data_IF_219257155145
#
_entry.id   IF_219257155145
#
_cell.length_a   1.000
_cell.length_b   1.000
_cell.length_c   1.000
_cell.angle_alpha   90.00
_cell.angle_beta   90.00
_cell.angle_gamma   90.00
#
_symmetry.space_group_name_H-M   'P 1'
#
loop_
_entity.id
_entity.type
_entity.pdbx_description
1 polymer ?
#
# COMPACT_ATOMS: atom_id res chain seq x y z
N UNK A 1 38.13 41.10 5.36
CA UNK A 1 37.24 40.60 5.58
C UNK A 1 36.56 39.59 4.73
N UNK A 2 36.42 38.60 4.51
CA UNK A 2 35.96 37.65 3.53
C UNK A 2 34.71 37.24 3.84
N UNK A 3 33.55 37.93 2.93
CA UNK A 3 32.26 38.07 2.96
C UNK A 3 31.93 36.31 2.68
N UNK A 4 31.77 35.18 3.64
CA UNK A 4 30.64 33.90 3.30
C UNK A 4 29.85 34.14 2.01
N UNK A 5 29.95 33.01 1.14
CA UNK A 5 28.91 33.64 0.05
C UNK A 5 27.92 31.93 0.69
N UNK A 6 26.97 32.68 0.99
CA UNK A 6 25.83 32.08 1.31
C UNK A 6 25.54 31.36 -0.01
N UNK A 7 25.85 29.99 -0.46
CA UNK A 7 25.57 29.03 -0.85
C UNK A 7 24.11 29.25 -0.75
N UNK A 8 23.22 29.36 -1.81
CA UNK A 8 21.90 29.30 -2.14
C UNK A 8 21.60 27.62 -1.46
N UNK A 9 20.86 27.78 -0.32
CA UNK A 9 19.95 26.63 1.05
C UNK A 9 19.66 25.82 -0.58
N UNK A 10 20.19 24.53 -0.35
CA UNK A 10 19.70 23.40 -0.88
C UNK A 10 18.43 23.06 -0.59
N UNK A 11 17.37 23.57 -1.30
CA UNK A 11 15.69 23.29 -0.69
C UNK A 11 15.90 21.98 -0.76
N UNK A 12 15.36 21.42 0.58
CA UNK A 12 15.41 20.33 0.84
C UNK A 12 14.54 20.03 0.58
N UNK A 13 14.74 18.62 -0.22
CA UNK A 13 13.39 17.74 -0.59
C UNK A 13 12.52 18.05 0.13
N UNK A 14 11.60 18.20 0.49
CA UNK A 14 10.41 18.31 1.01
C UNK A 14 10.43 17.13 2.13
N UNK A 15 10.08 16.65 3.14
CA UNK A 15 10.14 15.39 3.66
C UNK A 15 9.19 14.41 3.58
N UNK A 16 8.55 14.73 2.29
CA UNK A 16 7.45 14.30 1.97
C UNK A 16 7.85 12.42 1.19
N UNK A 17 7.46 11.51 1.88
CA UNK A 17 7.38 10.52 0.89
C UNK A 17 7.13 10.32 -0.32
N UNK A 18 8.12 10.25 -1.03
CA UNK A 18 8.29 10.13 -2.20
C UNK A 18 7.44 8.91 -3.67
N UNK A 19 6.59 8.21 -2.53
CA UNK A 19 5.53 7.32 -3.05
C UNK A 19 4.44 8.66 -3.35
N UNK A 20 4.24 9.16 -1.94
CA UNK A 20 3.12 10.23 -2.05
C UNK A 20 3.66 11.21 -3.32
N UNK A 21 4.25 11.32 -4.38
CA UNK A 21 4.60 12.26 -5.72
C UNK A 21 4.01 11.28 -7.03
N UNK A 22 3.86 9.91 -6.53
CA UNK A 22 2.85 9.68 -7.87
C UNK A 22 1.70 9.31 -7.66
N UNK A 23 0.89 9.09 -8.89
CA UNK A 23 -0.61 8.91 -8.94
C UNK A 23 -0.86 7.48 -7.81
N UNK A 24 -2.17 8.00 -7.06
CA UNK A 24 -2.95 6.97 -6.14
C UNK A 24 -3.01 5.04 -7.29
N UNK A 25 -3.16 5.75 -8.27
CA UNK A 25 -3.25 4.44 -9.56
C UNK A 25 -2.20 3.58 -9.28
N UNK A 26 -1.38 4.49 -8.99
CA UNK A 26 0.71 3.82 -9.40
C UNK A 26 0.98 2.94 -8.39
N UNK A 27 0.58 3.74 -7.41
CA UNK A 27 0.72 3.56 -5.71
C UNK A 27 0.21 1.85 -5.70
N UNK A 28 -1.27 2.10 -5.80
CA UNK A 28 -2.41 1.08 -6.22
C UNK A 28 -1.80 -0.29 -6.74
N UNK A 29 -0.99 0.18 -8.29
CA UNK A 29 0.04 -0.91 -8.84
C UNK A 29 1.29 -1.61 -8.29
N UNK A 30 1.54 -1.20 -7.62
CA UNK A 30 2.46 -1.14 -6.92
C UNK A 30 2.49 -2.27 -5.89
N UNK A 31 1.39 -1.98 -5.55
CA UNK A 31 0.87 -2.73 -4.77
C UNK A 31 0.93 -4.54 -4.91
N UNK A 32 0.08 -4.73 -5.94
CA UNK A 32 0.40 -5.80 -6.73
C UNK A 32 1.55 -6.47 -6.51
N UNK A 33 2.71 -5.86 -6.73
CA UNK A 33 4.28 -6.23 -6.47
C UNK A 33 4.49 -6.68 -4.97
N UNK A 34 4.03 -6.77 -4.06
CA UNK A 34 4.27 -6.84 -3.02
C UNK A 34 3.60 -7.53 -1.95
N UNK A 35 3.93 -8.22 -0.92
CA UNK A 35 3.36 -9.24 -0.55
C UNK A 35 2.04 -8.71 0.64
N UNK A 36 1.38 -8.80 0.86
CA UNK A 36 0.03 -8.62 2.19
C UNK A 36 0.68 -8.04 3.18
N UNK A 37 2.13 -8.48 3.81
CA UNK A 37 2.62 -8.28 4.88
C UNK A 37 2.98 -6.64 4.48
N UNK A 38 4.07 -6.50 3.45
CA UNK A 38 4.57 -5.12 2.72
C UNK A 38 3.55 -4.57 2.70
N UNK A 39 2.44 -4.45 2.01
CA UNK A 39 1.44 -3.70 1.85
C UNK A 39 0.91 -3.03 3.27
N UNK A 40 0.72 -4.10 3.91
CA UNK A 40 0.09 -3.50 5.72
C UNK A 40 0.94 -2.68 6.21
N UNK A 41 2.28 -3.04 6.53
CA UNK A 41 3.42 -2.48 6.61
C UNK A 41 3.02 -0.31 5.73
N UNK A 42 3.63 -0.37 4.41
CA UNK A 42 3.29 0.62 3.94
C UNK A 42 2.09 1.41 4.17
N UNK A 43 0.90 1.18 4.78
CA UNK A 43 -0.19 1.74 4.98
C UNK A 43 0.00 2.06 6.30
N UNK A 44 0.89 1.40 6.82
CA UNK A 44 0.94 2.01 8.56
C UNK A 44 2.00 3.24 8.26
N UNK A 45 2.91 3.85 7.44
CA UNK A 45 3.87 4.72 7.29
C UNK A 45 3.08 6.04 7.48
N UNK A 46 1.95 6.53 6.95
CA UNK A 46 1.53 7.50 6.94
C UNK A 46 -0.16 7.61 6.63
N UNK A 47 -1.03 8.94 6.86
CA UNK A 47 -2.05 8.51 6.88
C UNK A 47 -2.95 8.53 4.87
N UNK A 48 -1.98 9.52 4.36
CA UNK A 48 -2.52 9.24 2.95
C UNK A 48 -1.87 8.00 2.11
N UNK A 49 -1.03 7.21 3.03
CA UNK A 49 -0.36 6.31 2.14
C UNK A 49 -1.57 5.12 3.05
N UNK A 50 -2.18 4.77 3.96
CA UNK A 50 -3.13 4.43 4.52
C UNK A 50 -4.17 4.68 3.53
N UNK A 51 -4.85 5.87 3.12
CA UNK A 51 -5.80 6.28 2.37
C UNK A 51 -6.31 5.46 0.95
N UNK A 52 -5.01 5.57 0.62
CA UNK A 52 -5.03 4.36 -0.63
C UNK A 52 -4.68 3.35 -0.82
N UNK A 53 -4.21 2.51 0.16
CA UNK A 53 -3.80 1.00 -0.02
C UNK A 53 -4.70 0.20 1.61
N UNK A 54 -5.29 1.20 1.89
CA UNK A 54 -6.02 0.09 2.98
C UNK A 54 -7.84 0.31 2.14
N UNK A 55 -8.12 -0.02 1.00
CA UNK A 55 -9.30 -0.48 0.53
C UNK A 55 -9.41 -1.90 0.00
N UNK A 56 -11.08 -1.84 -0.31
CA UNK A 56 -11.51 -3.15 -0.53
C UNK A 56 -10.86 -3.84 -1.58
N UNK A 57 -11.11 -2.69 -2.90
CA UNK A 57 -10.12 -3.04 -4.04
C UNK A 57 -8.66 -3.55 -4.17
N UNK A 58 -7.98 -2.91 -3.15
CA UNK A 58 -6.30 -3.70 -2.57
C UNK A 58 -6.69 -4.66 -2.02
N UNK A 59 -7.05 -4.85 -1.46
CA UNK A 59 -7.38 -6.19 -0.59
C UNK A 59 -8.21 -7.34 -1.42
N UNK A 60 -8.83 -7.11 -2.52
CA UNK A 60 -9.24 -8.03 -3.12
C UNK A 60 -8.65 -8.44 -4.35
N UNK A 61 -7.78 -7.36 -4.76
CA UNK A 61 -6.51 -8.07 -5.30
C UNK A 61 -5.10 -8.66 -4.79
N UNK A 62 -4.71 -8.30 -3.43
CA UNK A 62 -4.25 -9.05 -2.66
C UNK A 62 -4.57 -10.62 -2.51
N UNK A 63 -6.03 -10.67 -1.80
CA UNK A 63 -6.26 -12.26 -1.91
C UNK A 63 -6.11 -13.50 -3.35
N UNK A 64 -6.53 -12.29 -4.36
CA UNK A 64 -5.96 -13.07 -5.59
C UNK A 64 -4.65 -13.45 -5.67
N UNK A 65 -3.83 -12.86 -5.59
CA UNK A 65 -1.92 -13.14 -5.23
C UNK A 65 -1.75 -13.96 -4.36
N UNK A 66 -2.05 -14.31 -3.03
CA UNK A 66 -1.76 -14.70 -2.51
C UNK A 66 -1.81 -16.59 -2.50
N UNK A 67 -2.91 -17.09 -2.84
CA UNK A 67 -2.88 -18.35 -3.12
C UNK A 67 -3.64 -18.82 -4.49
N UNK A 68 -3.46 -17.25 -6.11
CA UNK A 68 -4.16 -17.75 -7.20
C UNK A 68 -5.63 -18.16 -7.04
N UNK A 69 -6.07 -17.83 -6.15
CA UNK A 69 -8.27 -18.39 -5.98
C UNK A 69 -8.60 -17.57 -7.39
N UNK A 70 -9.70 -18.48 -7.80
CA UNK A 70 -10.22 -17.39 -8.95
C UNK A 70 -11.11 -16.49 -7.87
N UNK A 71 -11.38 -14.95 -8.70
CA UNK A 71 -12.38 -13.95 -8.13
C UNK A 71 -12.96 -14.46 -7.77
N UNK A 72 -14.22 -15.52 -8.08
CA UNK A 72 -15.56 -16.20 -8.09
C UNK A 72 -15.53 -16.74 -6.39
N UNK A 73 -14.80 -17.59 -6.20
CA UNK A 73 -14.10 -18.11 -4.59
C UNK A 73 -14.23 -16.83 -3.92
N UNK A 74 -12.98 -15.93 -3.95
CA UNK A 74 -13.13 -15.30 -3.03
C UNK A 74 -13.73 -14.11 -2.93
N UNK A 75 -15.12 -14.03 -3.42
CA UNK A 75 -16.12 -13.25 -3.47
C UNK A 75 -17.13 -14.00 -2.49
N UNK A 76 -17.69 -15.44 -2.45
CA UNK A 76 -17.86 -16.06 -1.93
C UNK A 76 -17.39 -16.23 -0.13
N UNK A 77 -16.06 -16.04 -0.29
CA UNK A 77 -15.78 -16.46 1.31
C UNK A 77 -15.97 -15.20 2.26
N UNK A 78 -15.74 -13.98 1.25
CA UNK A 78 -16.20 -12.58 1.99
C UNK A 78 -17.69 -12.43 2.70
N UNK A 79 -18.24 -13.26 2.16
CA UNK A 79 -19.55 -13.31 3.05
C UNK A 79 -19.77 -13.36 4.20
N UNK A 80 -18.53 -14.34 5.00
CA UNK A 80 -17.96 -15.05 6.18
C UNK A 80 -17.26 -14.04 6.79
N UNK A 81 -16.47 -13.31 6.62
CA UNK A 81 -15.51 -12.18 7.04
C UNK A 81 -16.04 -10.43 6.97
N UNK A 82 -15.69 -9.57 7.89
CA UNK A 82 -16.18 -8.03 7.96
C UNK A 82 -14.97 -7.44 6.60
N UNK A 83 -13.58 -8.06 5.81
CA UNK A 83 -13.24 -6.98 5.08
C UNK A 83 -12.10 -7.65 3.65
N UNK A 84 -12.11 -7.71 2.94
CA UNK A 84 -11.13 -8.41 2.19
C UNK A 84 -9.91 -8.55 3.13
N UNK A 85 -9.45 -7.37 3.63
CA UNK A 85 -8.10 -7.56 4.67
C UNK A 85 -8.10 -8.50 5.65
N UNK A 86 -9.30 -8.62 6.28
CA UNK A 86 -9.52 -9.62 7.02
C UNK A 86 -9.54 -11.03 6.41
N UNK A 87 -9.71 -11.50 5.08
CA UNK A 87 -9.67 -12.42 4.66
C UNK A 87 -8.41 -12.84 3.81
N UNK A 88 -7.45 -11.77 3.69
CA UNK A 88 -6.18 -12.10 3.13
C UNK A 88 -5.42 -12.32 4.23
N UNK A 89 -5.44 -11.73 5.38
CA UNK A 89 -4.95 -12.46 6.62
C UNK A 89 -5.66 -13.99 7.04
N UNK A 90 -6.63 -14.00 7.00
CA UNK A 90 -6.80 -15.70 7.09
C UNK A 90 -5.65 -16.77 5.96
N UNK A 91 -5.78 -16.27 4.74
CA UNK A 91 -5.35 -16.89 3.51
C UNK A 91 -4.23 -17.22 4.10
N UNK A 92 -3.20 -16.05 4.34
CA UNK A 92 -1.99 -16.20 4.81
C UNK A 92 -1.23 -16.86 5.92
N UNK A 93 -2.29 -16.84 6.69
CA UNK A 93 -2.36 -17.90 8.12
C UNK A 93 -2.51 -19.45 7.88
N UNK A 94 -3.79 -19.71 7.49
CA UNK A 94 -4.54 -20.52 7.51
C UNK A 94 -3.92 -21.70 6.40
N UNK A 95 -3.32 -21.70 5.10
CA UNK A 95 -3.07 -22.67 4.15
C UNK A 95 -1.62 -21.82 3.53
#
# INVERSE_FOLDING_TARGET
>A
MMTIEELPSKKSFDDTCLLLRLPEEVIGDISRFLSPSDVCNLSLCCKSLRDILDTEDIWLAQCALVKGLPLSEIVQWRIWVSSYKVLCRLLVDVL
#
